data_IF_432023679782
#
_entry.id   IF_432023679782
#
_cell.length_a   1.000
_cell.length_b   1.000
_cell.length_c   1.000
_cell.angle_alpha   90.00
_cell.angle_beta   90.00
_cell.angle_gamma   90.00
#
_symmetry.space_group_name_H-M   'P 1'
#
loop_
_entity.id
_entity.type
_entity.pdbx_description
1 polymer ?
#
# COMPACT_ATOMS: atom_id res chain seq x y z
N UNK A 1 -29.23 2.61 -51.57
CA UNK A 1 -27.92 3.13 -51.70
C UNK A 1 -27.77 2.88 -49.65
N UNK A 2 -26.86 2.10 -49.84
CA UNK A 2 -26.47 1.85 -48.49
C UNK A 2 -24.89 2.68 -47.79
N UNK A 3 -25.07 3.69 -46.95
CA UNK A 3 -23.92 4.26 -46.77
C UNK A 3 -22.96 3.65 -45.95
N UNK A 4 -21.73 3.04 -46.52
CA UNK A 4 -20.65 2.42 -45.72
C UNK A 4 -20.32 3.29 -45.04
N UNK A 5 -20.81 3.38 -43.69
CA UNK A 5 -19.80 4.08 -42.60
C UNK A 5 -18.05 3.88 -42.88
N UNK A 6 -17.36 4.88 -43.24
CA UNK A 6 -16.02 4.94 -43.26
C UNK A 6 -15.54 5.05 -41.98
N UNK A 7 -15.23 3.62 -41.29
CA UNK A 7 -14.34 3.84 -40.04
C UNK A 7 -13.25 4.01 -40.40
N UNK A 8 -13.09 5.31 -40.22
CA UNK A 8 -11.21 5.70 -40.20
C UNK A 8 -10.51 5.07 -39.04
N UNK A 9 -8.79 4.25 -39.89
CA UNK A 9 -8.52 3.41 -39.02
C UNK A 9 -7.86 4.40 -37.70
N UNK A 10 -7.81 3.93 -36.28
CA UNK A 10 -7.46 4.55 -35.44
C UNK A 10 -5.85 4.14 -35.29
N UNK A 11 -5.27 5.58 -35.85
CA UNK A 11 -3.81 5.52 -35.93
C UNK A 11 -2.98 5.65 -34.66
N UNK A 12 -2.30 4.91 -34.21
CA UNK A 12 -1.24 4.86 -32.68
C UNK A 12 -0.14 5.32 -33.32
N UNK A 13 0.31 6.40 -33.17
CA UNK A 13 1.63 7.00 -32.83
C UNK A 13 1.92 6.61 -32.07
N UNK A 14 3.16 5.58 -31.93
CA UNK A 14 4.24 5.35 -30.83
C UNK A 14 5.34 6.35 -30.99
N UNK A 15 5.57 7.50 -30.71
CA UNK A 15 6.21 8.33 -30.41
C UNK A 15 7.36 7.78 -29.03
N UNK A 16 8.46 7.82 -28.73
CA UNK A 16 9.27 7.83 -27.57
C UNK A 16 8.91 9.20 -26.92
N UNK A 17 8.52 8.75 -25.67
CA UNK A 17 8.11 9.60 -24.65
C UNK A 17 9.55 10.69 -24.09
N UNK A 18 9.95 11.66 -24.04
CA UNK A 18 10.92 12.48 -23.54
C UNK A 18 10.74 13.17 -22.30
N UNK A 19 11.12 12.88 -21.01
CA UNK A 19 10.99 13.67 -19.97
C UNK A 19 10.20 13.79 -19.24
N UNK A 20 9.08 15.07 -18.32
CA UNK A 20 7.75 14.47 -17.39
C UNK A 20 7.09 14.18 -18.27
N UNK A 21 7.01 14.20 -19.34
CA UNK A 21 5.68 14.22 -20.79
C UNK A 21 5.79 12.66 -20.72
N UNK A 22 6.61 11.90 -20.19
CA UNK A 22 6.64 10.46 -19.97
C UNK A 22 5.38 9.76 -19.25
N UNK A 23 4.96 10.49 -18.25
CA UNK A 23 4.02 9.65 -17.34
C UNK A 23 2.71 10.31 -17.69
N UNK A 24 2.21 9.85 -19.24
CA UNK A 24 0.68 9.66 -19.70
C UNK A 24 -0.25 9.07 -19.02
N UNK A 25 -0.49 9.94 -17.65
CA UNK A 25 -1.88 9.78 -17.19
C UNK A 25 -3.49 9.76 -17.80
N UNK A 26 -2.64 9.75 -19.12
CA UNK A 26 -3.65 9.96 -20.26
C UNK A 26 -3.75 8.67 -20.22
N UNK A 27 -3.00 7.72 -20.43
CA UNK A 27 -3.40 6.59 -20.82
C UNK A 27 -3.76 5.60 -20.03
N UNK A 28 -2.73 5.69 -18.73
CA UNK A 28 -3.73 5.12 -17.49
C UNK A 28 -5.33 5.15 -17.62
N UNK A 29 -5.89 6.30 -17.88
CA UNK A 29 -7.26 7.01 -18.03
C UNK A 29 -7.34 5.82 -18.94
N UNK A 30 -7.09 5.65 -20.57
CA UNK A 30 -7.99 5.19 -21.27
C UNK A 30 -7.84 3.67 -20.52
N UNK A 31 -6.88 2.94 -20.34
CA UNK A 31 -6.74 1.85 -19.43
C UNK A 31 -7.27 1.04 -18.34
N UNK A 32 -7.91 2.26 -17.99
CA UNK A 32 -8.79 2.28 -16.52
C UNK A 32 -9.39 0.58 -16.15
N UNK A 33 -9.78 0.62 -17.43
CA UNK A 33 -10.71 -1.02 -17.32
C UNK A 33 -9.87 -2.04 -17.25
N UNK A 34 -8.74 -2.14 -17.82
CA UNK A 34 -7.52 -2.81 -17.46
C UNK A 34 -7.00 -2.78 -16.04
N UNK A 35 -6.88 -2.19 -15.53
CA UNK A 35 -6.51 -1.67 -14.02
C UNK A 35 -7.51 -2.09 -13.32
N UNK A 36 -9.08 -1.95 -13.90
CA UNK A 36 -10.17 -2.88 -12.98
C UNK A 36 -10.23 -4.06 -12.99
N UNK A 37 -9.79 -5.13 -14.11
CA UNK A 37 -9.53 -6.04 -14.91
C UNK A 37 -8.63 -7.06 -14.16
N UNK A 38 -7.52 -6.48 -13.86
CA UNK A 38 -6.23 -7.13 -13.40
C UNK A 38 -6.30 -7.34 -11.75
N UNK A 39 -6.76 -5.69 -10.83
CA UNK A 39 -7.61 -5.87 -9.97
C UNK A 39 -8.41 -6.98 -9.25
N UNK A 40 -9.90 -7.25 -10.27
CA UNK A 40 -10.52 -8.06 -10.15
C UNK A 40 -9.99 -9.82 -10.16
N UNK A 41 -9.48 -9.61 -11.08
CA UNK A 41 -8.59 -10.79 -11.63
C UNK A 41 -7.62 -11.48 -10.64
N UNK A 42 -6.73 -10.31 -9.32
CA UNK A 42 -5.86 -10.43 -9.08
C UNK A 42 -6.48 -10.99 -6.72
N UNK A 43 -7.76 -10.22 -7.02
CA UNK A 43 -8.28 -10.73 -5.91
C UNK A 43 -9.32 -12.20 -6.08
N UNK A 44 -9.59 -12.22 -7.29
CA UNK A 44 -9.87 -13.94 -7.68
C UNK A 44 -8.96 -14.67 -7.45
N UNK A 45 -8.24 -14.65 -8.14
CA UNK A 45 -7.23 -15.61 -7.78
C UNK A 45 -6.85 -16.03 -6.67
N UNK A 46 -6.57 -14.77 -5.56
CA UNK A 46 -5.65 -14.98 -3.99
C UNK A 46 -7.13 -15.86 -3.23
N UNK A 47 -8.41 -15.80 -3.54
CA UNK A 47 -9.37 -15.95 -2.88
C UNK A 47 -10.22 -17.39 -3.45
N UNK A 48 -9.81 -17.99 -4.64
CA UNK A 48 -10.94 -18.67 -5.65
C UNK A 48 -10.31 -20.26 -4.75
N UNK A 49 -9.14 -20.62 -4.68
CA UNK A 49 -8.11 -21.51 -4.82
C UNK A 49 -7.62 -22.20 -3.17
N UNK A 50 -7.91 -20.98 -2.49
CA UNK A 50 -7.85 -21.29 -1.09
C UNK A 50 -8.98 -22.26 0.37
N UNK A 51 -8.44 -22.85 0.96
CA UNK A 51 -9.52 -23.98 1.38
C UNK A 51 -10.64 -22.58 2.37
N UNK A 52 -9.67 -21.98 3.20
CA UNK A 52 -10.29 -21.42 4.10
C UNK A 52 -10.80 -19.49 3.43
N UNK A 53 -9.80 -19.31 1.67
CA UNK A 53 -10.50 -17.86 1.23
C UNK A 53 -10.18 -16.39 1.82
N UNK A 54 -11.47 -15.86 1.75
CA UNK A 54 -10.98 -14.70 2.49
C UNK A 54 -11.68 -14.79 3.61
N UNK A 55 -11.35 -15.83 4.57
CA UNK A 55 -11.04 -16.12 5.82
C UNK A 55 -9.75 -15.63 6.30
N UNK A 56 -8.65 -16.25 5.33
CA UNK A 56 -7.37 -15.60 5.81
C UNK A 56 -7.30 -14.25 5.63
N UNK A 57 -7.96 -12.82 5.24
CA UNK A 57 -7.41 -11.48 5.38
C UNK A 57 -8.15 -11.12 6.45
N UNK A 58 -8.89 -12.18 7.06
CA UNK A 58 -8.82 -11.82 8.66
C UNK A 58 -8.10 -12.52 9.60
N UNK A 59 -7.99 -13.66 9.42
CA UNK A 59 -7.14 -14.52 10.37
C UNK A 59 -6.03 -14.13 10.53
N UNK A 60 -5.05 -13.56 9.36
CA UNK A 60 -4.03 -13.08 9.79
C UNK A 60 -3.83 -11.96 10.46
N UNK A 61 -4.26 -10.74 10.24
CA UNK A 61 -4.57 -9.65 11.56
C UNK A 61 -5.10 -9.94 12.35
N UNK A 62 -5.60 -10.75 12.70
CA UNK A 62 -6.25 -10.56 14.14
C UNK A 62 -5.52 -11.91 15.23
N UNK A 63 -4.13 -12.99 14.14
CA UNK A 63 -3.86 -13.31 15.24
C UNK A 63 -2.46 -12.68 15.07
N UNK A 64 -2.18 -11.72 14.29
CA UNK A 64 -1.20 -11.04 14.86
C UNK A 64 -1.28 -10.00 16.07
N UNK A 65 -2.87 -9.43 15.57
CA UNK A 65 -3.24 -8.80 16.99
C UNK A 65 -3.48 -9.56 18.43
N UNK A 66 -3.21 -10.29 18.20
CA UNK A 66 -3.61 -11.48 19.72
C UNK A 66 -1.94 -11.64 20.44
N UNK A 67 -1.02 -12.03 18.99
CA UNK A 67 0.37 -12.16 19.72
C UNK A 67 0.74 -10.88 20.41
N UNK A 68 0.45 -9.73 19.66
CA UNK A 68 0.95 -8.65 19.97
C UNK A 68 0.23 -7.78 21.23
N UNK A 69 -0.94 -8.07 21.59
CA UNK A 69 -1.62 -8.13 22.18
C UNK A 69 -1.16 -8.88 23.81
N UNK A 70 -0.87 -10.15 24.14
CA UNK A 70 -0.04 -11.62 24.57
C UNK A 70 1.18 -10.65 24.99
N UNK A 71 1.91 -9.95 24.09
CA UNK A 71 3.39 -9.49 23.99
C UNK A 71 3.64 -8.38 24.95
N UNK A 72 2.72 -7.35 24.19
CA UNK A 72 3.13 -5.77 24.49
C UNK A 72 2.19 -5.14 25.57
N UNK A 73 0.71 -6.14 25.37
CA UNK A 73 -0.07 -5.38 26.75
C UNK A 73 0.16 -6.08 28.31
N UNK A 74 0.34 -7.38 28.09
CA UNK A 74 0.58 -8.40 29.44
C UNK A 74 1.62 -8.36 29.28
N UNK A 75 2.72 -8.60 29.15
CA UNK A 75 4.29 -8.98 29.43
C UNK A 75 4.92 -7.42 29.09
N UNK A 76 5.18 -6.76 28.19
CA UNK A 76 6.02 -5.57 28.00
C UNK A 76 5.04 -4.41 28.93
N UNK A 77 3.58 -4.31 29.20
CA UNK A 77 2.89 -3.40 29.41
C UNK A 77 3.76 -2.00 28.65
N UNK A 78 3.10 -1.88 27.45
CA UNK A 78 3.53 -0.52 27.01
C UNK A 78 1.78 -0.06 27.28
N UNK A 79 2.15 1.52 27.09
CA UNK A 79 1.38 2.34 27.42
C UNK A 79 0.42 2.70 25.92
N UNK A 80 -0.55 2.79 25.72
CA UNK A 80 -1.95 3.06 24.78
C UNK A 80 -2.71 3.81 24.77
N UNK A 81 -2.24 5.15 25.23
CA UNK A 81 -2.62 6.37 25.75
C UNK A 81 -4.06 6.18 25.97
N UNK A 82 -4.69 5.01 26.58
CA UNK A 82 -5.77 4.96 27.49
C UNK A 82 -6.94 4.09 26.06
N UNK A 83 -6.18 3.68 25.13
CA UNK A 83 -7.21 2.69 24.43
C UNK A 83 -6.91 1.68 24.20
N UNK A 84 -8.18 0.26 24.49
CA UNK A 84 -7.67 -1.09 24.37
C UNK A 84 -7.02 -1.92 23.69
N UNK A 85 -5.50 -2.27 24.33
CA UNK A 85 -4.46 -2.38 23.19
C UNK A 85 -4.85 -3.28 21.90
N UNK A 86 -5.91 -4.31 21.92
CA UNK A 86 -6.52 -5.01 20.76
C UNK A 86 -6.63 -3.80 19.47
N UNK A 87 -7.46 -3.14 19.66
CA UNK A 87 -8.46 -2.05 19.20
C UNK A 87 -7.03 -0.62 18.54
N UNK A 88 -6.35 -0.47 19.30
CA UNK A 88 -4.79 0.17 19.45
C UNK A 88 -3.76 -0.31 18.42
N UNK A 89 -3.67 -1.96 18.77
CA UNK A 89 -2.55 -2.43 17.60
C UNK A 89 -3.54 -3.09 15.93
N UNK A 90 -4.73 -3.00 16.20
CA UNK A 90 -5.48 -3.31 15.36
C UNK A 90 -5.43 -2.03 14.43
N UNK A 91 -5.63 -1.38 14.65
CA UNK A 91 -5.92 -0.05 14.05
C UNK A 91 -4.36 0.51 13.34
N UNK A 92 -3.57 0.22 13.58
CA UNK A 92 -2.36 -0.06 13.07
C UNK A 92 -1.87 -0.95 11.96
N UNK A 93 -2.59 -2.10 12.11
CA UNK A 93 -2.42 -2.90 11.42
C UNK A 93 -2.60 -3.14 10.34
N UNK A 94 -4.09 -2.23 10.00
CA UNK A 94 -4.71 -2.35 9.10
C UNK A 94 -3.93 -1.55 7.83
N UNK A 95 -3.17 0.07 8.03
CA UNK A 95 -2.50 0.48 6.78
C UNK A 95 -1.23 -0.42 6.96
N UNK A 96 -0.68 -0.74 7.57
CA UNK A 96 0.55 -1.74 7.63
C UNK A 96 0.25 -3.19 6.70
N UNK A 97 -0.67 -3.73 7.22
CA UNK A 97 -1.77 -4.82 5.97
C UNK A 97 -1.41 -4.34 4.67
N UNK A 98 -2.21 -3.03 4.54
CA UNK A 98 -2.33 -2.77 3.07
C UNK A 98 -0.75 -2.59 2.29
N UNK A 99 0.29 -1.88 3.34
CA UNK A 99 1.74 -1.76 2.49
C UNK A 99 2.58 -3.00 2.41
N UNK A 100 2.03 -4.35 3.36
CA UNK A 100 2.96 -5.48 2.90
C UNK A 100 2.10 -5.82 1.63
N UNK A 101 1.03 -5.73 1.19
CA UNK A 101 0.77 -6.17 0.22
C UNK A 101 0.88 -6.04 -1.11
N UNK A 102 1.14 -4.19 -0.85
CA UNK A 102 1.89 -3.75 -1.78
C UNK A 102 3.04 -4.00 -2.45
N UNK A 103 3.75 -4.62 -1.24
CA UNK A 103 5.18 -4.69 -1.15
C UNK A 103 5.62 -5.72 -1.95
N UNK A 104 4.66 -6.58 -1.77
CA UNK A 104 4.95 -8.26 -1.99
C UNK A 104 4.45 -8.70 -3.34
N UNK A 105 3.64 -8.26 -3.64
CA UNK A 105 2.30 -8.23 -4.79
C UNK A 105 3.12 -7.20 -6.07
N UNK A 106 3.52 -6.09 -5.63
CA UNK A 106 3.57 -4.82 -6.67
C UNK A 106 4.97 -5.24 -6.90
N UNK A 107 5.94 -5.44 -6.28
CA UNK A 107 7.56 -5.97 -6.84
C UNK A 107 7.72 -7.17 -7.20
N UNK A 108 6.85 -8.03 -7.21
CA UNK A 108 6.46 -9.59 -8.40
C UNK A 108 5.99 -9.02 -9.81
N UNK A 109 5.08 -7.93 -9.34
CA UNK A 109 3.78 -8.19 -10.96
C UNK A 109 4.50 -7.56 -11.78
N UNK A 110 5.53 -7.37 -12.69
CA UNK A 110 6.15 -7.37 -13.66
C UNK A 110 6.78 -8.82 -14.07
N UNK A 111 7.31 -9.54 -13.23
CA UNK A 111 8.01 -10.52 -13.42
C UNK A 111 7.35 -11.49 -13.44
N UNK A 112 6.08 -11.61 -12.49
CA UNK A 112 4.75 -12.63 -12.69
C UNK A 112 3.91 -12.35 -13.98
N UNK A 113 4.05 -11.22 -14.76
CA UNK A 113 3.31 -11.31 -16.14
C UNK A 113 4.31 -11.21 -16.91
N UNK A 114 5.23 -11.90 -17.24
CA UNK A 114 6.32 -11.57 -18.22
C UNK A 114 5.34 -11.85 -19.16
N UNK A 115 4.86 -12.76 -19.76
CA UNK A 115 4.16 -12.82 -21.10
C UNK A 115 3.01 -11.93 -21.35
N UNK A 116 2.71 -11.38 -20.36
CA UNK A 116 1.81 -10.00 -21.28
C UNK A 116 3.24 -8.35 -21.19
N UNK A 117 3.94 -8.36 -20.84
CA UNK A 117 4.87 -7.43 -20.76
C UNK A 117 5.29 -7.71 -21.89
N UNK A 118 6.01 -8.65 -22.46
CA UNK A 118 6.78 -9.22 -23.23
C UNK A 118 5.76 -8.93 -25.00
N UNK A 119 4.56 -9.52 -24.90
CA UNK A 119 3.47 -9.68 -26.34
C UNK A 119 2.89 -8.92 -26.39
N UNK A 120 2.70 -7.93 -25.16
CA UNK A 120 1.24 -6.87 -25.89
C UNK A 120 1.74 -5.43 -25.16
N UNK A 121 1.45 -4.64 -25.90
CA UNK A 121 1.41 -3.14 -25.70
C UNK A 121 0.74 -2.66 -24.78
N UNK A 122 0.66 -1.81 -23.55
CA UNK A 122 0.07 -1.35 -22.61
C UNK A 122 0.98 -0.61 -21.37
N UNK A 123 0.49 0.19 -20.75
CA UNK A 123 1.29 1.19 -20.07
C UNK A 123 1.64 -0.08 -18.42
N UNK A 124 2.96 -0.32 -18.73
CA UNK A 124 3.73 -1.29 -17.33
C UNK A 124 3.18 -1.10 -16.33
N UNK A 125 3.45 0.64 -15.78
CA UNK A 125 2.53 0.77 -14.62
C UNK A 125 1.19 0.47 -13.94
N UNK A 126 0.11 -0.32 -14.77
CA UNK A 126 -0.46 -0.84 -14.46
C UNK A 126 -0.32 -2.17 -13.40
N UNK A 127 -0.06 -2.71 -13.63
CA UNK A 127 0.75 -4.00 -13.03
C UNK A 127 0.74 -3.96 -11.58
N UNK A 128 1.73 -2.83 -11.02
CA UNK A 128 2.62 -2.39 -9.95
C UNK A 128 1.19 -1.86 -9.04
N UNK A 129 0.30 -0.57 -10.05
CA UNK A 129 -0.81 -0.02 -9.59
C UNK A 129 -1.80 -0.90 -8.96
N UNK A 130 -2.75 -1.69 -10.04
CA UNK A 130 -3.44 -3.15 -10.08
C UNK A 130 -3.20 -3.66 -8.31
N UNK A 131 -1.79 -4.10 -8.57
CA UNK A 131 -1.72 -5.15 -7.13
C UNK A 131 -1.71 -4.02 -5.85
N UNK A 132 -1.45 -2.94 -5.97
CA UNK A 132 -1.47 -2.04 -4.67
C UNK A 132 -3.20 -1.98 -4.60
N UNK A 133 -3.93 -1.94 -5.13
CA UNK A 133 -5.59 -1.47 -5.37
C UNK A 133 -6.23 -2.65 -5.65
N UNK A 134 -5.53 -4.24 -5.09
CA UNK A 134 -5.74 -5.51 -4.92
C UNK A 134 -6.23 -5.39 -3.34
N UNK A 135 -4.70 -4.99 -2.81
CA UNK A 135 -4.86 -4.96 -1.50
C UNK A 135 -6.00 -4.37 -0.53
N UNK A 136 -6.30 -2.96 -1.27
CA UNK A 136 -7.79 -2.52 -0.81
C UNK A 136 -8.90 -3.17 -0.11
N UNK A 137 -8.81 -4.18 -1.00
CA UNK A 137 -9.95 -5.48 -0.41
C UNK A 137 -9.57 -6.06 0.57
N UNK A 138 -8.55 -6.22 1.07
CA UNK A 138 -8.10 -6.91 2.27
C UNK A 138 -8.37 -5.92 3.37
N UNK A 139 -7.91 -4.74 3.03
CA UNK A 139 -7.76 -3.20 4.00
C UNK A 139 -9.35 -3.20 4.76
N UNK A 140 -10.13 -3.51 3.41
CA UNK A 140 -11.61 -3.12 3.53
C UNK A 140 -12.26 -4.38 4.43
N UNK A 141 -12.16 -5.64 4.39
CA UNK A 141 -12.36 -6.71 4.94
C UNK A 141 -11.70 -6.94 6.37
N UNK A 142 -10.43 -6.22 6.54
CA UNK A 142 -9.92 -5.86 7.95
C UNK A 142 -10.64 -4.62 8.91
N UNK A 143 -10.61 -3.56 7.95
CA UNK A 143 -11.72 -2.39 7.97
C UNK A 143 -12.62 -2.71 8.85
N UNK A 144 -13.50 -4.02 8.06
CA UNK A 144 -14.95 -4.46 8.70
C UNK A 144 -14.63 -4.66 10.12
N UNK A 145 -13.15 -5.50 10.57
CA UNK A 145 -13.05 -6.22 11.79
C UNK A 145 -12.80 -5.23 12.93
N UNK A 146 -11.74 -4.22 12.54
CA UNK A 146 -11.88 -3.12 13.37
C UNK A 146 -12.91 -2.49 13.87
N UNK A 147 -13.91 -2.10 12.93
CA UNK A 147 -15.55 -1.69 13.51
C UNK A 147 -16.07 -2.23 14.18
N UNK A 148 -16.04 -4.00 14.02
CA UNK A 148 -16.14 -5.04 15.18
C UNK A 148 -15.58 -4.63 16.38
N UNK A 149 -14.51 -4.45 16.24
CA UNK A 149 -13.86 -4.75 17.42
C UNK A 149 -13.72 -3.33 18.38
N UNK A 150 -14.07 -2.03 17.39
CA UNK A 150 -14.12 -0.54 18.28
C UNK A 150 -15.87 -0.94 19.04
N UNK A 151 -16.99 -1.63 18.42
CA UNK A 151 -18.01 -1.43 19.00
C UNK A 151 -17.78 -2.60 20.28
N UNK A 152 -17.29 -3.57 20.10
CA UNK A 152 -17.33 -4.62 21.40
C UNK A 152 -16.36 -4.14 22.62
N UNK A 153 -15.25 -3.08 22.17
CA UNK A 153 -14.83 -2.40 23.65
C UNK A 153 -15.31 -1.28 23.69
N UNK A 154 -16.14 -1.02 23.44
CA UNK A 154 -17.11 0.42 23.31
C UNK A 154 -16.14 1.98 23.44
N UNK A 155 -15.02 1.92 22.10
CA UNK A 155 -14.18 2.78 21.97
C UNK A 155 -14.81 3.63 20.74
N UNK A 156 -15.07 4.96 20.87
CA UNK A 156 -15.99 5.87 19.97
C UNK A 156 -15.21 6.55 19.04
N UNK A 157 -15.42 6.10 17.75
CA UNK A 157 -14.74 7.10 16.78
C UNK A 157 -14.41 8.37 16.92
N UNK A 158 -13.16 9.21 16.90
CA UNK A 158 -12.86 10.33 16.42
C UNK A 158 -13.37 10.77 15.51
N UNK A 159 -14.17 12.13 15.97
CA UNK A 159 -15.15 13.10 14.96
C UNK A 159 -14.91 13.67 13.95
N UNK A 160 -13.43 13.77 13.91
CA UNK A 160 -12.64 13.98 12.20
C UNK A 160 -12.77 13.00 11.22
N UNK A 161 -13.39 11.27 11.87
CA UNK A 161 -12.91 10.20 10.95
C UNK A 161 -13.01 10.29 9.38
N UNK A 162 -14.38 11.09 9.01
CA UNK A 162 -14.93 11.29 7.78
C UNK A 162 -13.82 11.81 6.62
N UNK A 163 -13.30 12.79 7.53
CA UNK A 163 -12.37 13.46 6.10
C UNK A 163 -10.75 13.09 6.74
N UNK A 164 -10.79 12.51 7.39
CA UNK A 164 -9.24 12.22 7.63
C UNK A 164 -8.63 11.05 7.40
N UNK A 165 -9.66 9.79 7.79
CA UNK A 165 -9.29 9.14 6.88
C UNK A 165 -8.93 8.49 5.57
N UNK A 166 -9.93 8.87 4.96
CA UNK A 166 -9.33 9.20 3.58
C UNK A 166 -8.29 9.63 2.83
N UNK A 167 -7.77 10.86 4.12
CA UNK A 167 -6.67 11.36 4.04
C UNK A 167 -5.15 10.76 3.96
N UNK A 168 -5.64 10.05 5.40
CA UNK A 168 -4.36 9.21 5.64
C UNK A 168 -4.59 7.63 4.95
N UNK A 169 -5.42 7.57 4.57
CA UNK A 169 -5.42 5.68 3.31
C UNK A 169 -5.03 6.45 1.65
N UNK A 170 -4.79 7.44 1.29
CA UNK A 170 -4.44 8.26 0.31
C UNK A 170 -3.07 8.32 0.97
N UNK A 171 -2.62 8.91 1.41
CA UNK A 171 -1.48 8.86 1.77
C UNK A 171 -0.38 7.18 1.88
N UNK A 172 -1.12 6.42 2.80
CA UNK A 172 -0.86 5.22 2.71
C UNK A 172 -0.23 4.30 1.57
N UNK A 173 -1.50 4.33 0.47
CA UNK A 173 -1.50 4.13 -1.20
C UNK A 173 -0.39 4.78 -1.71
N UNK A 174 0.05 6.29 -1.54
CA UNK A 174 0.75 6.52 -2.20
C UNK A 174 2.07 6.37 -1.66
N UNK A 175 2.34 5.87 -0.42
CA UNK A 175 3.56 5.78 0.08
C UNK A 175 4.11 3.85 -0.58
N UNK A 176 2.77 2.99 -0.37
CA UNK A 176 2.53 1.78 -0.85
C UNK A 176 3.21 1.20 -2.23
N UNK A 177 2.09 2.23 -3.41
CA UNK A 177 2.76 2.74 -4.43
C UNK A 177 3.98 2.96 -5.07
N UNK A 178 4.43 3.89 -3.92
CA UNK A 178 6.32 4.93 -4.14
C UNK A 178 6.97 3.19 -4.36
N UNK A 179 7.01 2.67 -2.74
CA UNK A 179 7.95 1.54 -2.51
C UNK A 179 7.92 0.45 -3.71
N UNK A 180 6.26 -0.24 -4.08
CA UNK A 180 6.61 -1.06 -4.54
C UNK A 180 6.72 -0.91 -6.04
N UNK A 181 6.97 0.27 -7.20
CA UNK A 181 7.26 1.05 -7.98
C UNK A 181 8.64 0.85 -8.55
N UNK A 182 9.62 1.56 -7.04
CA UNK A 182 11.02 1.10 -6.99
C UNK A 182 11.57 -0.23 -6.79
N UNK A 183 10.80 -1.43 -6.07
CA UNK A 183 11.01 -2.49 -5.64
C UNK A 183 10.34 -3.54 -6.79
N UNK A 184 9.22 -3.57 -8.15
CA UNK A 184 9.27 -3.93 -9.19
C UNK A 184 10.30 -3.58 -10.13
N UNK A 185 10.63 -2.54 -10.39
CA UNK A 185 11.65 -2.64 -11.35
C UNK A 185 12.83 -2.95 -10.91
N UNK A 186 13.38 -2.71 -9.83
CA UNK A 186 15.25 -3.67 -9.27
C UNK A 186 14.40 -5.06 -9.32
N UNK A 187 13.09 -5.49 -9.22
CA UNK A 187 12.84 -7.13 -9.30
C UNK A 187 13.34 -7.91 -10.48
N UNK A 188 12.89 -6.45 -11.29
CA UNK A 188 13.31 -7.33 -13.17
C UNK A 188 14.89 -7.30 -13.02
N UNK A 189 15.37 -6.78 -12.55
CA UNK A 189 17.15 -7.04 -12.87
C UNK A 189 17.88 -7.83 -11.87
N UNK A 190 17.24 -7.61 -10.37
CA UNK A 190 17.93 -8.64 -9.25
C UNK A 190 16.55 -9.23 -8.67
N UNK A 191 16.45 -10.60 -8.89
CA UNK A 191 15.60 -11.43 -8.14
C UNK A 191 15.66 -11.54 -6.81
N UNK A 192 17.10 -11.24 -6.35
CA UNK A 192 16.95 -11.32 -4.87
C UNK A 192 16.08 -10.29 -3.80
N UNK A 193 15.55 -9.50 -4.68
CA UNK A 193 14.31 -8.62 -3.90
C UNK A 193 13.32 -9.78 -3.50
N UNK A 194 12.72 -10.72 -4.35
CA UNK A 194 11.97 -11.70 -4.12
C UNK A 194 12.48 -12.61 -2.29
N UNK A 195 13.73 -12.69 -2.09
CA UNK A 195 14.42 -12.83 -0.31
C UNK A 195 14.36 -11.83 0.34
N UNK A 196 14.85 -11.24 0.24
CA UNK A 196 14.52 -9.90 0.93
C UNK A 196 14.22 -9.33 1.29
N UNK A 197 12.77 -9.38 0.81
CA UNK A 197 11.50 -8.91 1.17
C UNK A 197 10.37 -9.23 2.50
N UNK A 198 10.68 -10.60 2.55
CA UNK A 198 10.05 -11.24 4.11
C UNK A 198 11.28 -10.00 5.00
N UNK A 199 12.23 -10.75 4.93
CA UNK A 199 12.98 -10.05 6.26
C UNK A 199 13.11 -8.51 5.99
N UNK A 200 13.06 -7.51 4.96
CA UNK A 200 12.39 -6.01 4.71
C UNK A 200 11.09 -5.91 5.32
N UNK A 201 10.59 -6.41 5.25
CA UNK A 201 9.07 -6.15 5.54
C UNK A 201 8.69 -6.06 7.54
N UNK A 202 9.56 -7.52 7.92
CA UNK A 202 9.56 -8.12 9.16
C UNK A 202 10.13 -6.83 9.86
N UNK A 203 11.72 -6.63 9.83
CA UNK A 203 12.09 -5.37 10.05
C UNK A 203 11.99 -4.06 9.96
N UNK A 204 10.98 -3.54 9.20
CA UNK A 204 10.29 -2.44 8.93
C UNK A 204 8.69 -2.20 9.62
N UNK A 205 8.39 -3.57 9.97
CA UNK A 205 7.22 -3.18 11.03
C UNK A 205 7.98 -3.25 12.43
N UNK A 206 8.78 -3.13 12.77
CA UNK A 206 9.29 -3.08 13.88
C UNK A 206 9.59 -1.79 14.14
N UNK A 207 10.59 -1.11 12.78
CA UNK A 207 10.56 0.42 12.89
C UNK A 207 9.36 1.24 12.83
N UNK A 208 8.35 0.44 12.48
CA UNK A 208 7.26 1.38 12.58
C UNK A 208 6.17 1.61 14.03
N UNK A 209 5.80 2.56 14.26
CA UNK A 209 5.02 2.29 15.43
C UNK A 209 3.73 1.72 15.37
N UNK A 210 3.68 -0.10 15.25
CA UNK A 210 2.41 -0.74 14.95
C UNK A 210 2.23 -1.45 16.28
N UNK A 211 3.09 -2.17 16.93
CA UNK A 211 2.76 -2.72 18.23
C UNK A 211 3.14 -1.55 19.28
N UNK A 212 3.71 -0.01 19.13
CA UNK A 212 3.82 0.40 20.13
C UNK A 212 3.68 1.90 20.37
N UNK A 213 3.25 3.04 20.54
CA UNK A 213 2.92 4.06 20.54
C UNK A 213 4.19 5.03 20.26
N UNK A 214 3.52 6.05 18.97
CA UNK A 214 5.39 6.85 18.48
C UNK A 214 5.33 8.01 20.40
N UNK A 215 5.07 7.78 21.20
CA UNK A 215 4.77 8.55 22.48
C UNK A 215 6.23 8.31 23.30
N UNK A 216 6.50 6.30 23.15
CA UNK A 216 7.70 5.88 24.19
C UNK A 216 8.88 6.53 23.04
N UNK A 217 9.03 7.32 22.03
CA UNK A 217 10.58 7.87 21.16
C UNK A 217 10.63 8.95 22.02
N UNK A 218 11.99 9.32 22.12
CA UNK A 218 12.26 10.94 23.42
C UNK A 218 12.06 11.99 21.82
N UNK A 219 11.62 12.95 22.23
CA UNK A 219 11.58 13.83 21.28
C UNK A 219 12.45 14.33 20.16
N UNK A 220 13.94 14.23 21.04
CA UNK A 220 15.35 14.60 20.23
C UNK A 220 15.15 13.37 19.20
N UNK A 221 14.67 12.37 18.98
CA UNK A 221 14.52 11.08 17.45
C UNK A 221 13.57 11.40 17.20
N UNK A 222 12.38 12.25 17.36
CA UNK A 222 10.85 12.25 16.68
C UNK A 222 10.83 12.01 15.01
N UNK A 223 11.71 13.54 15.11
CA UNK A 223 12.01 13.65 13.57
C UNK A 223 12.93 12.76 12.81
N UNK A 224 13.26 12.54 12.98
CA UNK A 224 14.28 11.45 12.77
C UNK A 224 13.44 9.80 12.24
N UNK A 225 12.79 9.21 13.52
CA UNK A 225 11.68 8.47 13.58
C UNK A 225 11.11 8.56 12.16
N UNK A 226 10.42 9.46 12.35
CA UNK A 226 9.72 10.08 11.47
C UNK A 226 9.38 10.46 9.67
N UNK A 227 10.69 9.81 9.34
CA UNK A 227 11.60 10.08 8.21
C UNK A 227 11.33 8.31 7.58
N UNK A 228 10.78 7.60 8.28
CA UNK A 228 9.89 6.28 8.15
C UNK A 228 8.89 7.05 7.67
N UNK A 229 8.17 7.17 6.63
CA UNK A 229 6.63 7.60 5.88
C UNK A 229 5.53 6.54 6.58
N UNK A 230 5.97 5.44 6.91
CA UNK A 230 4.75 4.55 7.07
C UNK A 230 4.77 4.74 8.81
N UNK A 231 5.78 5.08 9.69
CA UNK A 231 5.22 5.73 10.77
C UNK A 231 4.30 7.57 11.07
N UNK A 232 4.32 8.21 9.90
CA UNK A 232 3.28 8.80 9.61
C UNK A 232 1.38 8.34 9.78
N UNK A 233 2.10 7.48 8.67
CA UNK A 233 0.60 6.92 7.80
C UNK A 233 0.10 6.25 9.39
N UNK A 234 0.56 5.31 10.28
CA UNK A 234 -0.31 4.81 11.42
C UNK A 234 -0.42 5.78 12.52
N UNK A 235 0.32 6.52 12.45
CA UNK A 235 0.47 7.63 13.96
C UNK A 235 -1.14 8.36 13.29
N UNK A 236 -1.29 8.69 12.00
CA UNK A 236 -2.36 9.41 11.59
C UNK A 236 -3.59 8.80 11.15
N UNK A 237 -3.58 7.36 11.49
CA UNK A 237 -4.58 6.50 11.45
C UNK A 237 -5.18 6.38 12.69
N UNK A 238 -4.24 6.24 13.73
CA UNK A 238 -4.76 5.94 15.12
C UNK A 238 -5.62 7.69 15.79
N UNK A 239 -4.95 8.71 15.07
CA UNK A 239 -5.44 10.01 15.30
C UNK A 239 -6.74 10.12 14.72
N UNK A 240 -7.08 9.55 13.40
CA UNK A 240 -8.29 9.56 12.91
C UNK A 240 -8.76 8.56 13.43
N UNK A 241 -9.03 7.57 13.96
CA UNK A 241 -10.45 6.67 14.60
C UNK A 241 -9.96 6.68 15.83
N UNK A 242 -8.84 6.93 16.24
CA UNK A 242 -9.18 7.07 18.03
C UNK A 242 -8.83 8.04 18.81
N UNK A 243 -8.41 9.08 17.57
CA UNK A 243 -8.35 10.52 18.95
C UNK A 243 -6.73 10.29 19.46
N UNK A 244 -6.30 9.52 19.48
CA UNK A 244 -4.63 9.47 20.38
C UNK A 244 -3.33 9.62 19.25
N UNK A 245 -2.47 10.05 20.08
CA UNK A 245 -1.75 10.33 19.29
C UNK A 245 -1.67 12.10 19.20
N UNK A 246 -0.35 13.04 18.20
CA UNK A 246 -0.38 14.12 18.12
C UNK A 246 -1.23 14.23 17.43
N UNK A 247 -1.82 15.00 17.11
CA UNK A 247 -3.02 15.57 15.62
C UNK A 247 -1.47 15.63 14.35
N UNK A 248 -2.09 16.51 13.68
CA UNK A 248 -1.29 17.24 12.47
C UNK A 248 -0.03 18.31 13.01
N UNK A 249 0.86 17.24 12.93
CA UNK A 249 2.08 17.88 13.93
C UNK A 249 3.29 18.30 12.53
N UNK A 250 4.48 18.58 12.83
CA UNK A 250 5.88 18.61 11.98
C UNK A 250 5.78 17.41 11.48
N UNK A 251 6.02 16.19 12.13
CA UNK A 251 6.26 14.80 11.87
C UNK A 251 5.67 14.68 11.20
N UNK A 252 4.09 14.51 11.06
CA UNK A 252 3.29 13.82 10.08
C UNK A 252 3.93 14.96 8.91
N UNK A 253 4.16 15.64 8.33
CA UNK A 253 4.51 16.97 7.77
C UNK A 253 6.09 16.44 6.86
N UNK A 254 6.87 15.57 8.07
CA UNK A 254 8.18 15.02 7.54
C UNK A 254 7.41 13.66 6.91
N UNK A 255 7.08 12.98 7.27
CA UNK A 255 6.27 11.70 6.85
C UNK A 255 5.73 11.94 5.30
N UNK A 256 4.54 12.54 5.20
CA UNK A 256 4.30 13.15 4.56
C UNK A 256 4.99 13.58 3.09
N UNK A 257 6.02 14.64 3.25
CA UNK A 257 7.14 15.11 2.23
C UNK A 257 7.69 13.37 1.69
N UNK A 258 8.00 12.88 2.63
CA UNK A 258 9.05 11.68 2.22
C UNK A 258 8.05 10.44 1.57
N UNK A 259 6.85 10.31 1.94
CA UNK A 259 5.89 9.43 0.96
C UNK A 259 5.90 9.83 -0.02
N UNK A 260 6.08 11.36 -0.54
CA UNK A 260 5.46 11.68 -1.65
C UNK A 260 6.54 11.81 -2.52
N UNK A 261 8.04 11.84 -1.75
CA UNK A 261 9.28 11.69 -1.98
C UNK A 261 9.92 10.66 -3.19
N UNK A 262 9.41 9.93 -2.29
CA UNK A 262 9.64 7.59 -2.92
C UNK A 262 8.66 7.74 -3.50
N UNK A 263 7.40 7.93 -3.49
CA UNK A 263 6.69 7.93 -4.80
C UNK A 263 7.26 8.64 -6.27
N UNK A 264 7.50 9.78 -6.07
CA UNK A 264 7.74 10.43 -7.57
C UNK A 264 9.06 9.87 -7.54
N UNK A 265 10.02 9.72 -6.93
CA UNK A 265 11.40 8.99 -7.22
C UNK A 265 11.12 7.81 -8.19
N UNK A 266 10.11 6.81 -7.54
CA UNK A 266 10.12 5.88 -7.71
C UNK A 266 9.29 5.62 -9.40
N UNK A 267 8.37 6.60 -9.25
CA UNK A 267 7.96 6.61 -10.09
C UNK A 267 8.91 7.13 -11.46
N UNK A 268 9.72 8.17 -11.17
CA UNK A 268 11.21 7.76 -12.48
C UNK A 268 12.01 7.63 -12.53
N UNK A 269 12.07 6.84 -11.93
CA UNK A 269 12.92 4.90 -11.66
C UNK A 269 12.66 4.16 -12.55
N UNK A 270 10.95 4.04 -12.13
CA UNK A 270 10.05 3.00 -12.90
C UNK A 270 10.21 3.12 -14.32
N UNK A 271 9.89 4.19 -15.04
CA UNK A 271 9.79 4.98 -15.99
C UNK A 271 11.09 4.76 -16.99
N UNK A 272 12.69 5.02 -15.91
CA UNK A 272 14.09 5.16 -16.80
C UNK A 272 14.26 3.94 -17.17
N UNK A 273 13.52 2.54 -16.18
CA UNK A 273 13.99 1.57 -16.49
C UNK A 273 12.83 0.34 -17.45
N UNK A 274 11.40 1.00 -17.77
CA UNK A 274 10.73 0.79 -18.73
C UNK A 274 10.95 -0.07 -20.00
N UNK A 275 11.71 1.07 -20.61
CA UNK A 275 12.55 0.33 -21.86
C UNK A 275 12.97 -0.99 -21.84
N UNK A 276 13.86 -1.19 -20.91
CA UNK A 276 14.62 -2.62 -20.69
C UNK A 276 13.67 -3.88 -19.91
N UNK A 277 12.52 -3.38 -19.65
CA UNK A 277 11.94 -4.16 -19.32
C UNK A 277 11.53 -6.19 -20.52
N UNK A 278 11.38 -5.27 -21.57
CA UNK A 278 11.19 -6.27 -22.31
C UNK A 278 12.27 -7.45 -22.66
N UNK A 279 13.29 -6.62 -22.79
CA UNK A 279 14.78 -7.41 -22.59
C UNK A 279 15.39 -8.40 -21.42
N UNK A 280 14.98 -8.05 -20.34
CA UNK A 280 15.36 -8.44 -19.43
C UNK A 280 14.45 -9.56 -18.23
N UNK A 281 13.03 -9.19 -18.41
CA UNK A 281 12.05 -10.15 -17.81
C UNK A 281 12.04 -12.02 -18.95
#
# INVERSE_FOLDING_TARGET
>A
MTELTKHEPHTIYIKPSKGLAALNLRDLWIYRELIFFMVWRDVKVKYKQTLLGMAWAVIQPVMTMLVFTFLFDRVAKLPTEGVPYPVFSFTALLPWGLFVVALNQGSRSLVAHNNMVTKIYFPRLILPISSVFSGLVDFAIAFVILVILMFYYQVTPAWNLIWTLPLFLLLAIITALGVALWLSAINVQYRDVNQALPFLTQFWLFATPVAYSASVISEKWQILYFLNPMAGVVNGFRWSLLGVGNGPDITLWVSTGISILIFISGLFYFRSMERTFADTI
#
